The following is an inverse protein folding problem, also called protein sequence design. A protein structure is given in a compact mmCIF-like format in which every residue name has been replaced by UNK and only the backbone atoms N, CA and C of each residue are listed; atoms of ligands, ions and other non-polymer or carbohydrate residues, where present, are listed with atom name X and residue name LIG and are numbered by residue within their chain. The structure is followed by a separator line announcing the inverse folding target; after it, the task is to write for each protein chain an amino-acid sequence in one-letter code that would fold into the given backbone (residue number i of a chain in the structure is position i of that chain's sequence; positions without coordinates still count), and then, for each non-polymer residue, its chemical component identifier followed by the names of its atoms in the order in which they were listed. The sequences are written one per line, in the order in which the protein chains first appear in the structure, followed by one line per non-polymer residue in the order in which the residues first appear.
data_IF_056353690076
#
_entry.id   IF_056353690076
#
_cell.length_a   1.000
_cell.length_b   1.000
_cell.length_c   1.000
_cell.angle_alpha   90.00
_cell.angle_beta   90.00
_cell.angle_gamma   90.00
#
_symmetry.space_group_name_H-M   'P 1'
#
loop_
_entity.id
_entity.type
_entity.pdbx_description
1 polymer ?
#
# COMPACT_ATOMS: atom_id res chain seq x y z
N UNK A 1 -14.84 -6.08 -8.42
CA UNK A 1 -14.18 -4.45 -8.23
C UNK A 1 -15.09 -3.17 -7.49
N UNK A 2 -16.06 -3.09 -8.05
CA UNK A 2 -17.00 -2.30 -7.18
C UNK A 2 -17.68 -2.83 -5.70
N UNK A 3 -18.13 -3.94 -5.38
CA UNK A 3 -18.35 -4.82 -4.48
C UNK A 3 -17.34 -4.50 -3.60
N UNK A 4 -16.32 -4.82 -4.07
CA UNK A 4 -15.37 -4.78 -2.91
C UNK A 4 -14.59 -3.42 -2.57
N UNK A 5 -14.45 -2.25 -3.48
CA UNK A 5 -14.56 -0.98 -2.93
C UNK A 5 -15.43 -0.75 -1.63
N UNK A 6 -17.13 -0.88 -2.50
CA UNK A 6 -17.68 -0.31 -1.42
C UNK A 6 -17.75 -1.32 -0.15
N UNK A 7 -17.70 -2.52 -0.06
CA UNK A 7 -18.13 -3.87 0.96
C UNK A 7 -16.71 -3.22 2.55
N UNK A 8 -15.94 -3.01 1.48
CA UNK A 8 -14.32 -3.12 2.61
C UNK A 8 -13.95 -2.35 2.58
N UNK A 9 -13.41 -1.24 1.86
CA UNK A 9 -12.01 -0.16 1.34
C UNK A 9 -13.13 0.84 1.86
N UNK A 10 -13.92 1.39 1.49
CA UNK A 10 -14.64 2.56 2.19
C UNK A 10 -14.85 2.55 3.62
N UNK A 11 -15.34 1.27 4.00
CA UNK A 11 -16.31 1.21 5.59
C UNK A 11 -14.61 1.21 6.48
N UNK A 12 -13.60 0.21 5.83
CA UNK A 12 -11.96 0.80 6.63
C UNK A 12 -11.83 2.01 6.39
N UNK A 13 -11.94 2.37 5.26
CA UNK A 13 -11.39 4.28 5.55
C UNK A 13 -11.95 4.94 6.38
N UNK A 14 -13.74 4.55 6.46
CA UNK A 14 -14.27 5.89 7.46
C UNK A 14 -14.13 5.16 8.50
N UNK A 15 -14.00 3.75 9.17
CA UNK A 15 -13.95 3.70 10.44
C UNK A 15 -12.53 3.82 11.15
N UNK A 16 -11.47 4.00 10.56
CA UNK A 16 -10.03 4.37 10.61
C UNK A 16 -9.54 5.21 10.78
N UNK A 17 -10.00 6.10 9.83
CA UNK A 17 -10.23 8.01 10.09
C UNK A 17 -10.84 8.25 10.95
N UNK A 18 -12.54 8.06 12.09
CA UNK A 18 -12.21 8.03 12.73
C UNK A 18 -12.13 7.62 14.41
N UNK A 19 -11.31 6.34 14.39
CA UNK A 19 -11.00 5.35 15.29
C UNK A 19 -9.82 6.35 15.36
N UNK A 20 -8.56 6.44 14.34
CA UNK A 20 -8.01 7.50 14.62
C UNK A 20 -7.82 9.16 15.01
N UNK A 21 -8.35 9.43 14.72
CA UNK A 21 -8.88 10.96 14.83
C UNK A 21 -9.27 10.74 17.00
N UNK A 22 -10.23 9.85 17.37
CA UNK A 22 -10.64 9.60 18.92
C UNK A 22 -9.36 8.77 19.86
N UNK A 23 -8.38 8.34 18.90
CA UNK A 23 -7.30 7.66 19.94
C UNK A 23 -6.17 8.96 20.14
N UNK A 24 -6.12 9.72 19.26
CA UNK A 24 -5.28 11.00 18.55
C UNK A 24 -5.77 11.72 19.58
N UNK A 25 -7.37 12.27 20.09
CA UNK A 25 -7.49 13.40 21.02
C UNK A 25 -7.33 12.73 22.63
N UNK A 26 -7.86 11.34 22.63
CA UNK A 26 -7.58 11.11 24.16
C UNK A 26 -6.58 10.26 24.34
N UNK A 27 -5.77 9.80 23.50
CA UNK A 27 -4.30 9.35 24.34
C UNK A 27 -2.89 10.34 23.66
N UNK A 28 -3.09 10.73 22.62
CA UNK A 28 -2.23 11.38 22.13
C UNK A 28 -2.50 13.31 22.53
N UNK A 29 -3.12 13.34 23.27
CA UNK A 29 -3.76 14.89 23.41
C UNK A 29 -2.27 16.06 23.48
N UNK A 30 -1.32 15.81 24.47
CA UNK A 30 -0.69 16.52 24.41
C UNK A 30 0.42 16.98 23.15
N UNK A 31 0.84 15.55 22.07
CA UNK A 31 1.05 15.75 20.75
C UNK A 31 -0.24 16.90 19.94
N UNK A 32 -1.22 16.35 20.08
CA UNK A 32 -2.39 17.70 19.37
C UNK A 32 -2.45 18.62 19.70
N UNK A 33 -2.45 19.56 20.76
CA UNK A 33 -2.08 20.79 21.59
C UNK A 33 -1.27 21.79 20.75
N UNK A 34 0.39 20.48 19.95
CA UNK A 34 0.98 20.80 19.79
C UNK A 34 0.58 21.25 18.17
N UNK A 35 -0.31 21.46 17.69
CA UNK A 35 -0.39 20.46 15.81
C UNK A 35 -1.65 21.87 15.57
N UNK A 36 -1.86 21.98 14.39
CA UNK A 36 -2.97 22.99 13.86
C UNK A 36 -3.84 21.92 12.88
N UNK A 37 -5.35 22.38 12.76
CA UNK A 37 -6.10 21.86 12.40
C UNK A 37 -5.84 20.72 10.98
N UNK A 38 -5.24 21.37 10.21
CA UNK A 38 -5.26 20.82 8.71
C UNK A 38 -4.28 19.85 8.47
N UNK A 39 -2.33 19.58 9.17
CA UNK A 39 -1.98 18.66 10.15
C UNK A 39 -2.85 17.73 10.34
N UNK A 40 -3.78 17.83 11.60
CA UNK A 40 -4.21 16.54 11.95
C UNK A 40 -5.24 16.07 11.02
N UNK A 41 -6.47 16.65 10.02
CA UNK A 41 -6.86 16.14 9.14
C UNK A 41 -6.06 16.04 8.23
N UNK A 42 -4.66 15.90 7.55
CA UNK A 42 -4.06 15.20 6.93
C UNK A 42 -3.48 14.05 7.47
N UNK A 43 -2.51 14.12 8.78
CA UNK A 43 -2.78 12.82 9.52
C UNK A 43 -3.79 11.69 9.61
N UNK A 44 -4.89 12.10 9.66
CA UNK A 44 -6.07 11.07 9.65
C UNK A 44 -6.98 10.53 9.13
N UNK A 45 -6.67 11.47 7.59
CA UNK A 45 -6.84 10.81 5.64
C UNK A 45 -5.36 10.08 5.52
N UNK A 46 -4.31 10.67 5.80
CA UNK A 46 -3.35 9.57 5.63
C UNK A 46 -3.28 8.25 6.71
N UNK A 47 -3.61 8.26 7.71
CA UNK A 47 -3.86 6.96 8.79
C UNK A 47 -4.96 6.16 8.30
N UNK A 48 -5.99 6.78 7.68
CA UNK A 48 -6.93 5.34 6.91
C UNK A 48 -6.73 5.43 5.64
N UNK A 49 -5.80 6.29 4.41
CA UNK A 49 -5.29 5.61 3.76
C UNK A 49 -4.60 4.42 3.38
N UNK A 50 -3.52 4.45 4.65
CA UNK A 50 -2.38 3.06 4.77
C UNK A 50 -3.42 2.19 5.40
N UNK A 51 -4.49 2.45 5.85
CA UNK A 51 -5.03 0.83 6.75
C UNK A 51 -5.95 0.48 5.31
N UNK A 52 -6.36 1.04 4.44
CA UNK A 52 -7.28 0.81 3.44
C UNK A 52 -6.78 -0.27 2.02
N UNK A 53 -4.82 0.39 2.20
CA UNK A 53 -4.06 -0.52 1.52
C UNK A 53 -3.69 -1.44 2.30
N UNK A 54 -3.29 -1.82 3.70
CA UNK A 54 -2.81 -2.75 4.03
C UNK A 54 -4.20 -3.61 4.01
N UNK A 55 -5.05 -3.76 4.54
CA UNK A 55 -6.51 -4.25 4.08
C UNK A 55 -6.63 -5.01 2.51
N UNK A 56 -6.24 -4.36 1.34
CA UNK A 56 -6.22 -4.20 0.57
C UNK A 56 -5.12 -5.40 0.17
N UNK A 57 -4.04 -5.12 0.48
CA UNK A 57 -2.94 -6.43 0.54
C UNK A 57 -3.64 -7.80 1.60
N UNK A 58 -4.15 -7.44 2.36
CA UNK A 58 -4.03 -8.45 3.50
C UNK A 58 -5.76 -9.23 2.76
N UNK A 59 -5.95 -8.70 2.25
CA UNK A 59 -7.35 -9.73 1.30
C UNK A 59 -6.91 -10.48 0.29
N UNK A 60 -7.30 -11.64 0.28
CA UNK A 60 -7.04 -13.04 -0.62
C UNK A 60 -7.58 -12.49 -1.74
N UNK A 61 -6.96 -12.99 -3.26
CA UNK A 61 -8.31 -12.81 -4.47
C UNK A 61 -9.29 -13.88 -4.60
N UNK A 62 -9.62 -13.51 -4.90
CA UNK A 62 -11.67 -13.80 -4.74
C UNK A 62 -11.30 -14.96 -5.52
N UNK A 63 -10.30 -15.17 -6.28
CA UNK A 63 -10.60 -16.72 -6.91
C UNK A 63 -10.63 -17.75 -6.60
N UNK A 64 -10.72 -18.23 -5.23
CA UNK A 64 -10.96 -19.70 -4.52
C UNK A 64 -12.25 -19.64 -3.65
N UNK A 65 -13.08 -18.87 -3.70
CA UNK A 65 -14.19 -18.59 -2.81
C UNK A 65 -15.54 -19.59 -3.45
N UNK A 66 -14.69 -19.12 -5.04
CA UNK A 66 -15.82 -19.89 -6.16
C UNK A 66 -15.47 -21.43 -6.42
N UNK A 67 -14.08 -21.72 -5.89
CA UNK A 67 -13.79 -23.32 -5.99
C UNK A 67 -13.81 -23.79 -4.93
N UNK A 68 -14.76 -23.82 -3.71
CA UNK A 68 -14.79 -24.33 -2.37
C UNK A 68 -13.57 -24.70 -1.51
N UNK A 69 -12.67 -24.17 -1.63
CA UNK A 69 -11.84 -24.20 -0.83
C UNK A 69 -11.63 -22.80 0.23
N UNK A 70 -12.27 -23.93 1.29
CA UNK A 70 -12.65 -23.39 2.56
C UNK A 70 -11.14 -23.16 3.30
N UNK A 71 -11.44 -21.60 3.39
CA UNK A 71 -10.44 -20.76 4.34
C UNK A 71 -10.81 -21.32 5.49
N UNK A 72 -10.24 -22.55 6.06
CA UNK A 72 -10.83 -22.79 7.14
C UNK A 72 -11.27 -24.22 7.10
N UNK A 73 -10.62 -25.40 5.75
CA UNK A 73 -10.58 -26.64 5.64
C UNK A 73 -9.11 -27.28 6.42
N UNK A 74 -9.17 -28.11 7.14
CA UNK A 74 -7.65 -28.73 7.42
C UNK A 74 -6.46 -28.98 6.50
N UNK A 75 -5.49 -28.67 7.00
CA UNK A 75 -4.37 -28.93 6.60
C UNK A 75 -3.32 -27.79 5.68
N UNK A 76 -4.01 -26.34 5.76
CA UNK A 76 -3.04 -25.45 4.90
C UNK A 76 -3.30 -24.01 5.69
N UNK A 77 -2.52 -23.85 6.73
CA UNK A 77 -2.46 -22.35 7.28
C UNK A 77 -1.38 -21.41 6.17
N UNK A 78 -1.57 -20.53 6.65
CA UNK A 78 -1.00 -19.21 5.44
C UNK A 78 0.35 -19.45 5.62
N UNK A 79 1.46 -20.32 6.43
CA UNK A 79 2.53 -20.93 6.47
C UNK A 79 2.54 -22.33 5.64
N UNK A 80 1.62 -23.22 5.58
CA UNK A 80 1.94 -23.66 4.55
C UNK A 80 1.67 -23.51 3.10
N UNK A 81 0.79 -22.50 2.59
CA UNK A 81 0.64 -21.76 1.62
C UNK A 81 1.61 -21.17 1.05
N UNK A 82 2.72 -20.41 2.13
CA UNK A 82 3.65 -19.65 1.56
C UNK A 82 5.24 -20.59 1.18
N UNK A 83 4.68 -21.55 1.98
CA UNK A 83 5.88 -22.53 1.81
C UNK A 83 5.30 -23.84 0.39
N UNK A 84 4.40 -24.06 0.52
CA UNK A 84 4.23 -24.56 -0.76
C UNK A 84 4.46 -23.85 -2.39
N UNK A 85 4.15 -22.44 -2.42
CA UNK A 85 4.04 -21.50 -3.39
C UNK A 85 5.89 -21.50 -3.64
N UNK A 86 6.85 -21.20 -2.44
CA UNK A 86 8.12 -21.25 -2.46
C UNK A 86 8.39 -22.47 -3.04
N UNK A 87 8.38 -23.29 -3.08
CA UNK A 87 8.32 -25.03 -3.35
C UNK A 87 8.34 -24.85 -5.04
N UNK A 88 6.86 -24.53 -5.25
CA UNK A 88 6.41 -24.45 -7.01
C UNK A 88 6.47 -23.42 -7.59
N UNK A 89 7.13 -22.54 -7.06
CA UNK A 89 7.29 -21.03 -7.43
C UNK A 89 5.84 -20.68 -7.98
N UNK A 90 4.58 -21.52 -7.78
CA UNK A 90 3.35 -20.74 -8.20
C UNK A 90 2.99 -19.40 -7.80
N UNK A 91 2.70 -18.58 -8.80
CA UNK A 91 2.48 -17.29 -8.16
C UNK A 91 3.35 -16.13 -7.77
N UNK A 92 5.03 -16.73 -8.37
CA UNK A 92 6.32 -16.29 -7.78
C UNK A 92 6.79 -15.77 -9.29
N UNK A 93 6.70 -14.30 -9.93
CA UNK A 93 7.79 -14.00 -10.46
C UNK A 93 8.77 -12.77 -10.06
N UNK A 94 10.09 -13.48 -10.04
CA UNK A 94 11.27 -12.80 -10.22
C UNK A 94 12.01 -12.10 -10.94
N UNK A 95 11.83 -12.22 -12.24
CA UNK A 95 12.41 -11.80 -13.62
C UNK A 95 11.90 -10.25 -13.81
N UNK A 96 13.04 -9.47 -13.48
CA UNK A 96 13.04 -7.95 -13.79
C UNK A 96 12.21 -7.67 -15.66
N UNK A 97 11.38 -6.81 -15.22
CA UNK A 97 10.13 -6.02 -16.90
C UNK A 97 9.68 -7.45 -17.28
N UNK A 98 9.59 -8.87 -16.74
CA UNK A 98 8.44 -10.23 -17.07
C UNK A 98 7.36 -9.87 -17.85
N UNK A 99 6.88 -8.95 -16.72
CA UNK A 99 5.24 -8.52 -16.36
C UNK A 99 4.70 -7.46 -17.50
N UNK A 100 5.88 -6.26 -17.20
CA UNK A 100 5.60 -5.73 -17.80
C UNK A 100 5.61 -5.09 -19.17
N UNK A 101 6.74 -6.14 -19.49
CA UNK A 101 6.94 -6.27 -21.54
C UNK A 101 5.76 -7.25 -21.71
N UNK A 102 5.25 -8.32 -21.19
CA UNK A 102 4.23 -9.19 -21.71
C UNK A 102 2.88 -8.58 -21.01
N UNK A 103 2.82 -7.55 -20.47
CA UNK A 103 1.18 -7.24 -20.31
C UNK A 103 0.17 -7.79 -21.32
N UNK A 104 0.51 -7.12 -22.24
CA UNK A 104 -0.83 -7.72 -23.79
C UNK A 104 -0.99 -9.26 -23.74
N UNK A 105 0.04 -9.92 -22.88
CA UNK A 105 -0.36 -11.80 -23.12
C UNK A 105 -0.84 -12.30 -21.97
N UNK A 106 -0.76 -11.73 -20.75
CA UNK A 106 -1.53 -12.30 -19.43
C UNK A 106 -2.55 -12.35 -18.67
N UNK A 107 -3.12 -10.45 -19.28
CA UNK A 107 -4.78 -11.24 -18.73
C UNK A 107 -4.75 -9.51 -19.77
N UNK A 108 -6.69 -9.49 -20.77
CA UNK A 108 -6.80 -8.51 -21.50
C UNK A 108 -6.35 -7.37 -21.12
N UNK A 109 -6.16 -6.46 -22.19
CA UNK A 109 -5.08 -5.34 -21.77
C UNK A 109 -5.32 -4.69 -21.26
N UNK A 110 -6.65 -4.14 -21.09
CA UNK A 110 -7.00 -3.17 -19.73
C UNK A 110 -6.97 -3.77 -18.21
N UNK A 111 -6.89 -4.65 -18.01
CA UNK A 111 -6.69 -5.57 -16.60
C UNK A 111 -5.48 -5.21 -16.24
N UNK A 112 -4.40 -5.61 -16.70
CA UNK A 112 -2.84 -5.31 -17.00
C UNK A 112 -2.35 -4.04 -17.47
N UNK A 113 -3.35 -3.40 -17.64
CA UNK A 113 -2.93 -1.70 -17.22
C UNK A 113 -3.14 -1.44 -16.18
N UNK A 114 -4.17 -1.34 -15.43
CA UNK A 114 -5.06 -1.57 -14.39
C UNK A 114 -4.01 -1.79 -13.33
N UNK A 115 -3.67 -2.56 -13.21
CA UNK A 115 -2.57 -3.15 -12.46
C UNK A 115 -1.16 -2.83 -12.10
N UNK A 116 -0.78 -2.59 -13.32
CA UNK A 116 0.76 -2.00 -13.73
C UNK A 116 0.82 -0.39 -13.24
N UNK A 117 -0.55 0.07 -13.29
CA UNK A 117 -0.15 1.92 -13.10
C UNK A 117 -1.25 2.16 -11.79
N UNK A 118 -2.09 1.19 -11.05
CA UNK A 118 -2.49 0.27 -9.92
C UNK A 118 -1.60 0.89 -8.21
N UNK A 119 -0.33 0.01 -8.97
CA UNK A 119 0.68 -0.52 -8.20
C UNK A 119 1.94 1.22 -8.35
N UNK A 120 1.88 1.85 -9.40
CA UNK A 120 2.13 3.37 -9.15
C UNK A 120 1.40 4.22 -8.67
N UNK A 121 0.14 4.80 -8.70
CA UNK A 121 -1.37 5.24 -8.65
C UNK A 121 -1.33 5.00 -6.72
N UNK A 122 -1.11 4.20 -6.14
CA UNK A 122 -0.80 4.04 -4.46
C UNK A 122 0.19 4.60 -3.85
N UNK A 123 1.07 4.48 -4.89
CA UNK A 123 2.54 4.68 -4.20
C UNK A 123 3.09 6.20 -3.86
N UNK A 124 2.05 7.14 -4.70
CA UNK A 124 2.00 8.59 -4.96
C UNK A 124 1.91 8.98 -4.03
N UNK A 125 0.27 9.18 -3.36
CA UNK A 125 -0.04 9.44 -2.28
C UNK A 125 0.55 9.02 -1.12
N UNK A 126 1.21 7.62 -1.05
CA UNK A 126 1.84 7.21 0.09
C UNK A 126 3.66 8.15 0.43
N UNK A 127 4.07 8.04 -0.56
CA UNK A 127 5.39 8.94 -0.15
C UNK A 127 5.27 10.59 -0.38
N UNK A 128 4.29 10.97 -0.92
CA UNK A 128 3.63 12.09 -0.69
C UNK A 128 3.51 12.70 0.91
N UNK A 129 3.05 11.78 1.21
CA UNK A 129 2.28 12.09 3.01
C UNK A 129 3.14 11.48 3.56
N UNK A 130 4.03 10.68 3.71
CA UNK A 130 5.33 10.43 4.77
C UNK A 130 6.32 11.97 4.33
N UNK A 131 5.88 12.28 2.72
CA UNK A 131 7.55 13.43 3.20
C UNK A 131 6.65 14.82 4.37
N UNK A 132 5.27 15.00 3.69
CA UNK A 132 4.80 16.24 4.36
C UNK A 132 4.27 16.04 5.82
N UNK A 133 4.20 15.20 6.43
CA UNK A 133 3.82 14.10 7.73
C UNK A 133 5.28 14.38 8.94
N UNK A 134 5.54 13.64 7.98
CA UNK A 134 7.17 13.21 9.03
C UNK A 134 8.30 13.93 8.56
N UNK A 135 8.92 14.49 9.07
CA UNK A 135 10.56 14.92 8.86
C UNK A 135 11.24 14.09 8.72
N UNK A 136 11.60 13.11 9.53
CA UNK A 136 12.31 12.05 9.79
C UNK A 136 12.83 11.43 8.33
N UNK A 137 11.45 11.29 7.08
CA UNK A 137 11.94 10.85 5.89
C UNK A 137 11.87 11.59 5.00
N UNK A 138 12.52 13.29 5.15
CA UNK A 138 12.99 13.93 3.97
C UNK A 138 13.97 13.96 3.30
N UNK A 139 14.93 13.55 3.90
CA UNK A 139 16.43 12.80 3.84
C UNK A 139 16.40 11.72 2.74
N UNK A 140 16.28 12.02 0.82
CA UNK A 140 16.36 10.67 0.40
C UNK A 140 17.00 9.13 0.46
N UNK A 141 18.09 9.05 1.42
CA UNK A 141 18.63 8.01 1.81
C UNK A 141 17.16 7.50 3.23
N UNK A 142 17.08 8.05 3.99
CA UNK A 142 16.03 7.61 4.68
C UNK A 142 14.17 7.37 4.38
N UNK A 143 13.92 7.93 2.85
CA UNK A 143 12.58 8.12 2.31
C UNK A 143 12.94 6.67 1.13
N UNK A 144 14.25 6.36 0.65
CA UNK A 144 14.38 5.23 -0.07
C UNK A 144 14.39 3.62 0.86
N UNK A 145 15.01 4.31 2.14
CA UNK A 145 15.02 2.58 2.24
C UNK A 145 13.76 2.27 2.90
N UNK A 146 12.54 3.33 3.55
CA UNK A 146 11.38 3.07 3.99
C UNK A 146 10.62 2.93 2.72
N UNK A 147 10.98 2.99 1.53
CA UNK A 147 9.85 2.35 0.68
C UNK A 147 10.32 1.03 0.03
N UNK A 148 11.49 1.23 0.49
CA UNK A 148 12.19 -0.27 -0.26
C UNK A 148 11.75 -1.35 0.37
N UNK A 149 11.95 -1.02 1.91
CA UNK A 149 11.12 -1.76 3.17
C UNK A 149 9.79 -2.45 3.03
N UNK A 150 8.94 -0.95 2.88
CA UNK A 150 7.36 -1.11 2.78
C UNK A 150 7.20 -2.39 1.52
N UNK A 151 7.92 -1.38 0.42
CA UNK A 151 7.19 -2.43 -0.87
C UNK A 151 8.07 -3.74 -0.94
N UNK A 152 9.08 -3.91 -0.50
CA UNK A 152 9.35 -5.79 0.15
C UNK A 152 8.47 -6.54 0.75
N UNK A 153 7.94 -5.31 1.96
CA UNK A 153 6.92 -6.00 3.39
C UNK A 153 5.61 -6.56 2.36
N UNK A 154 5.41 -5.66 1.98
CA UNK A 154 3.82 -5.99 0.75
C UNK A 154 4.33 -7.40 -0.13
N UNK A 155 5.36 -7.60 -0.62
CA UNK A 155 5.08 -8.73 -2.15
C UNK A 155 5.66 -9.69 -0.75
N UNK A 156 6.25 -9.81 0.32
CA UNK A 156 6.63 -10.82 1.15
C UNK A 156 5.19 -11.49 2.06
N UNK A 157 4.52 -10.21 2.32
CA UNK A 157 3.07 -10.37 2.81
C UNK A 157 1.77 -11.14 2.17
N UNK A 158 1.91 -10.80 0.30
CA UNK A 158 1.43 -11.23 -0.56
C UNK A 158 1.61 -13.23 -0.77
N UNK A 159 2.66 -13.14 -0.26
CA UNK A 159 2.91 -14.81 -0.23
C UNK A 159 2.20 -15.42 0.32
N UNK A 160 1.99 -15.15 1.81
CA UNK A 160 1.10 -15.92 2.68
C UNK A 160 -0.08 -15.70 2.15
N UNK A 161 -0.85 -14.56 1.76
CA UNK A 161 -2.67 -14.38 1.63
C UNK A 161 -2.80 -14.53 0.11
N UNK A 162 -1.79 -15.75 -0.54
CA UNK A 162 -2.06 -16.64 -1.73
C UNK A 162 -2.30 -15.36 -2.71
N UNK A 163 -1.85 -14.26 -2.75
CA UNK A 163 -1.71 -13.08 -4.12
C UNK A 163 -0.30 -13.51 -4.72
N UNK A 164 -0.10 -12.64 -6.19
CA UNK A 164 0.96 -13.21 -6.67
C UNK A 164 2.42 -12.23 -6.21
N UNK A 165 3.47 -13.25 -6.35
CA UNK A 165 4.49 -11.90 -5.99
C UNK A 165 5.04 -11.66 -7.33
N UNK A 166 5.30 -10.45 -7.19
CA UNK A 166 5.79 -9.77 -9.11
C UNK A 166 6.98 -9.00 -8.04
N UNK A 167 8.08 -9.00 -8.91
CA UNK A 167 9.29 -8.36 -8.68
C UNK A 167 9.09 -6.78 -9.68
N UNK A 168 8.23 -6.79 -10.48
CA UNK A 168 7.60 -5.45 -11.28
C UNK A 168 6.73 -4.56 -10.33
N UNK A 169 6.14 -5.53 -10.16
CA UNK A 169 5.24 -4.68 -8.48
C UNK A 169 6.11 -3.41 -7.90
N UNK A 170 7.20 -4.12 -7.30
CA UNK A 170 8.09 -3.66 -6.39
C UNK A 170 8.68 -2.51 -6.87
N UNK A 171 8.87 -2.57 -8.36
CA UNK A 171 9.56 -1.70 -9.48
C UNK A 171 9.05 -0.42 -9.38
N UNK A 172 7.27 -0.63 -9.92
CA UNK A 172 6.16 0.22 -10.27
C UNK A 172 5.98 1.08 -8.78
N UNK A 173 5.82 -0.03 -7.49
CA UNK A 173 6.05 1.12 -6.43
C UNK A 173 7.08 1.95 -6.05
N UNK A 174 8.36 1.63 -6.40
CA UNK A 174 9.32 2.59 -6.20
C UNK A 174 9.28 3.70 -7.01
N UNK A 175 8.88 3.77 -8.33
CA UNK A 175 8.60 4.61 -9.59
C UNK A 175 7.44 6.09 -8.97
N UNK A 176 6.45 4.65 -8.37
CA UNK A 176 5.10 5.99 -8.19
C UNK A 176 5.49 6.85 -6.65
N UNK A 177 6.35 6.37 -5.73
CA UNK A 177 7.22 6.76 -4.56
C UNK A 177 8.05 8.03 -5.12
N UNK A 178 9.01 7.93 -6.38
CA UNK A 178 9.51 8.59 -6.62
C UNK A 178 9.03 9.90 -7.31
N UNK A 179 7.65 9.39 -8.12
CA UNK A 179 6.88 10.68 -8.37
C UNK A 179 6.17 11.26 -7.28
N UNK A 180 5.57 10.83 -6.51
CA UNK A 180 5.24 11.21 -4.86
C UNK A 180 6.06 12.31 -4.45
N UNK A 181 7.85 12.12 -4.15
CA UNK A 181 8.54 12.83 -3.52
C UNK A 181 9.20 13.53 -4.36
N UNK A 182 9.27 13.81 -5.92
CA UNK A 182 8.69 14.92 -6.59
C UNK A 182 7.98 15.71 -6.73
N UNK A 183 7.08 15.37 -6.85
CA UNK A 183 5.82 15.78 -6.75
C UNK A 183 5.71 17.21 -5.37
N UNK A 184 5.88 16.52 -4.01
CA UNK A 184 6.48 16.83 -2.69
C UNK A 184 7.32 17.86 -2.61
N UNK A 185 8.41 17.76 -3.48
CA UNK A 185 9.49 18.76 -3.52
C UNK A 185 8.84 20.11 -4.20
N UNK A 186 8.23 19.56 -5.42
CA UNK A 186 8.28 20.86 -5.93
C UNK A 186 7.10 21.86 -5.41
N UNK A 187 5.98 20.94 -4.63
CA UNK A 187 5.19 21.79 -4.15
C UNK A 187 5.26 22.49 -2.61
N UNK A 188 6.46 21.75 -2.21
CA UNK A 188 6.73 22.73 -0.78
C UNK A 188 7.58 24.23 -1.18
N UNK A 189 8.26 24.54 -2.82
CA UNK A 189 8.81 25.19 -3.00
C UNK A 189 7.48 26.67 -3.01
N UNK A 190 6.59 26.28 -3.18
CA UNK A 190 5.89 27.01 -3.45
C UNK A 190 4.83 27.12 -2.18
N UNK A 191 4.14 26.05 -1.93
CA UNK A 191 2.97 26.32 -0.56
C UNK A 191 3.18 25.96 0.69
N UNK A 192 5.26 26.14 0.99
CA UNK A 192 5.97 26.42 2.22
C UNK A 192 5.08 25.00 3.26
N UNK A 193 4.98 23.42 2.50
CA UNK A 193 4.93 22.79 3.47
C UNK A 193 5.66 22.33 4.49
N UNK A 194 6.34 22.41 4.68
CA UNK A 194 7.72 22.51 5.84
C UNK A 194 6.70 21.95 7.23
N UNK A 195 5.46 23.47 7.13
CA UNK A 195 4.74 23.29 8.14
C UNK A 195 3.97 22.06 8.46
N UNK A 196 3.75 21.61 8.08
CA UNK A 196 3.32 20.02 8.00
C UNK A 196 3.60 19.16 8.91
N UNK A 197 5.41 18.41 8.66
CA UNK A 197 6.02 18.00 8.94
C UNK A 197 6.26 18.46 10.79
N UNK A 198 6.24 17.07 10.96
CA UNK A 198 7.26 16.84 13.21
C UNK A 198 7.83 16.05 12.81
#
# INVERSE_FOLDING_TARGET
MTYFILTRLLPTFILTFFAFALIRTQVFGSLKKKSFFQRELALYLFAAYVMTCLVSVLTPGTSLESQGIAVGGEQGGLVNTALARIQTGQGINLKPFYTIFNFQRYSGGLASFLNLWGNILLFIPYAFGLLLLFKRFRSFKSFLGLILGTTLSIEVLQLFVNRSVDIDDLILNLLGALIGYLIYRGLDKVLALKRFAR
#
